data_IF_633947778594
#
_entry.id   IF_633947778594
#
_cell.length_a   1.000
_cell.length_b   1.000
_cell.length_c   1.000
_cell.angle_alpha   90.00
_cell.angle_beta   90.00
_cell.angle_gamma   90.00
#
_symmetry.space_group_name_H-M   'P 1'
#
loop_
_entity.id
_entity.type
_entity.pdbx_description
1 polymer ?
#
# COMPACT_ATOMS: atom_id res chain seq x y z
N UNK A 1 -22.76 -47.91 -4.55
CA UNK A 1 -23.21 -46.85 -5.22
C UNK A 1 -23.54 -47.26 -6.60
N UNK A 2 -24.63 -46.96 -7.09
CA UNK A 2 -24.81 -47.18 -8.97
C UNK A 2 -23.85 -46.50 -9.65
N UNK A 3 -23.67 -47.34 -10.55
CA UNK A 3 -22.24 -47.35 -11.68
C UNK A 3 -23.11 -46.06 -12.51
N UNK A 4 -24.29 -46.44 -12.87
CA UNK A 4 -24.64 -45.36 -13.67
C UNK A 4 -24.73 -43.87 -13.09
N UNK A 5 -25.46 -43.82 -11.73
CA UNK A 5 -25.31 -42.73 -11.46
C UNK A 5 -23.97 -41.55 -11.18
N UNK A 6 -22.27 -42.90 -11.07
CA UNK A 6 -21.28 -42.28 -10.97
C UNK A 6 -21.02 -41.58 -12.66
N UNK A 7 -21.37 -42.19 -13.66
CA UNK A 7 -21.44 -42.22 -15.19
C UNK A 7 -21.91 -40.58 -15.32
N UNK A 8 -23.27 -40.24 -14.37
CA UNK A 8 -24.03 -39.25 -15.11
C UNK A 8 -22.97 -38.39 -14.69
N UNK A 9 -22.59 -38.56 -12.86
CA UNK A 9 -21.68 -36.82 -12.21
C UNK A 9 -20.65 -36.49 -12.92
N UNK A 10 -20.07 -37.94 -13.63
CA UNK A 10 -18.83 -37.62 -14.56
C UNK A 10 -18.96 -36.98 -15.85
N UNK A 11 -20.58 -36.99 -16.56
CA UNK A 11 -20.56 -35.93 -17.11
C UNK A 11 -21.06 -34.61 -16.86
N UNK A 12 -21.67 -34.37 -15.87
CA UNK A 12 -22.39 -33.15 -14.99
C UNK A 12 -20.87 -32.50 -15.09
N UNK A 13 -19.57 -33.16 -14.40
CA UNK A 13 -18.50 -32.48 -14.23
C UNK A 13 -17.13 -31.74 -14.94
N UNK A 14 -18.20 -32.73 -16.85
CA UNK A 14 -17.36 -31.77 -17.93
C UNK A 14 -18.10 -30.84 -18.00
N UNK A 15 -18.93 -30.09 -17.60
CA UNK A 15 -19.75 -28.94 -17.70
C UNK A 15 -19.68 -27.95 -17.23
N UNK A 16 -19.73 -28.71 -15.42
CA UNK A 16 -19.46 -27.64 -14.30
C UNK A 16 -19.17 -27.92 -13.40
N UNK A 17 -17.84 -27.83 -12.12
CA UNK A 17 -17.13 -28.17 -11.16
C UNK A 17 -18.05 -28.29 -10.30
N UNK A 18 -18.22 -29.71 -9.78
CA UNK A 18 -19.37 -30.38 -8.23
C UNK A 18 -18.40 -31.56 -7.96
N UNK A 19 -18.81 -31.75 -7.07
CA UNK A 19 -18.59 -32.81 -6.08
C UNK A 19 -18.98 -34.25 -6.12
N UNK A 20 -18.24 -35.03 -5.71
CA UNK A 20 -19.30 -36.30 -6.16
C UNK A 20 -20.69 -36.79 -5.02
N UNK A 21 -20.31 -36.60 -4.16
CA UNK A 21 -21.89 -36.28 -3.29
C UNK A 21 -22.72 -35.09 -3.91
N UNK A 22 -22.39 -33.89 -4.03
CA UNK A 22 -23.49 -32.58 -4.06
C UNK A 22 -23.58 -33.23 -5.46
N UNK A 23 -23.01 -33.50 -5.99
CA UNK A 23 -23.23 -33.93 -7.76
C UNK A 23 -24.79 -34.79 -8.00
N UNK A 24 -24.36 -36.50 -7.02
CA UNK A 24 -25.16 -37.27 -7.14
C UNK A 24 -26.78 -36.42 -6.38
N UNK A 25 -26.47 -36.16 -5.42
CA UNK A 25 -27.67 -35.62 -4.53
C UNK A 25 -28.31 -34.55 -5.68
N UNK A 26 -27.33 -33.43 -6.52
CA UNK A 26 -28.15 -32.96 -7.81
C UNK A 26 -29.27 -33.27 -8.89
N UNK A 27 -28.23 -34.63 -9.59
CA UNK A 27 -29.37 -35.33 -11.14
C UNK A 27 -30.15 -36.03 -10.23
N UNK A 28 -30.65 -36.36 -8.46
CA UNK A 28 -31.43 -37.43 -7.87
C UNK A 28 -32.86 -36.02 -7.91
N UNK A 29 -32.26 -34.92 -7.20
CA UNK A 29 -33.47 -33.80 -7.53
C UNK A 29 -33.59 -33.44 -9.04
N UNK A 30 -32.58 -33.66 -10.02
CA UNK A 30 -33.37 -33.30 -11.56
C UNK A 30 -33.62 -34.63 -11.97
N UNK A 31 -34.21 -35.14 -11.62
CA UNK A 31 -34.30 -36.89 -12.03
C UNK A 31 -33.75 -37.14 -13.17
N UNK A 32 -32.44 -36.71 -12.61
CA UNK A 32 -31.45 -37.50 -13.76
C UNK A 32 -30.61 -36.08 -14.91
N UNK A 33 -31.66 -35.49 -14.97
CA UNK A 33 -31.58 -34.50 -16.06
C UNK A 33 -30.17 -33.68 -15.56
N UNK A 34 -28.99 -34.36 -16.83
CA UNK A 34 -28.12 -33.47 -16.67
C UNK A 34 -27.70 -31.69 -16.94
N UNK A 35 -28.34 -31.27 -18.04
CA UNK A 35 -28.68 -29.66 -18.37
C UNK A 35 -29.38 -29.37 -17.15
N UNK A 36 -30.57 -29.67 -16.73
CA UNK A 36 -31.02 -29.10 -15.63
C UNK A 36 -30.10 -28.91 -14.25
N UNK A 37 -29.97 -30.18 -13.65
CA UNK A 37 -28.43 -30.10 -12.87
C UNK A 37 -27.46 -29.08 -13.18
N UNK A 38 -26.91 -28.98 -14.24
CA UNK A 38 -25.71 -28.01 -14.51
C UNK A 38 -26.34 -26.45 -14.21
N UNK A 39 -27.57 -26.13 -14.66
CA UNK A 39 -28.27 -24.96 -14.92
C UNK A 39 -28.50 -24.06 -13.58
N UNK A 40 -29.07 -25.62 -12.47
CA UNK A 40 -29.77 -25.09 -11.38
C UNK A 40 -27.49 -24.66 -10.55
N UNK A 41 -26.85 -25.78 -10.69
CA UNK A 41 -25.44 -25.16 -9.92
C UNK A 41 -24.89 -23.76 -10.10
N UNK A 42 -24.91 -23.61 -11.57
CA UNK A 42 -24.48 -22.40 -12.02
C UNK A 42 -25.24 -21.52 -11.32
N UNK A 43 -26.69 -21.09 -11.04
CA UNK A 43 -27.70 -20.49 -10.33
C UNK A 43 -26.87 -20.19 -9.33
N UNK A 44 -26.49 -21.37 -8.47
CA UNK A 44 -26.61 -21.67 -7.19
C UNK A 44 -24.80 -20.73 -6.90
N UNK A 45 -23.76 -21.05 -7.76
CA UNK A 45 -22.05 -19.74 -7.83
C UNK A 45 -22.85 -18.65 -8.28
N UNK A 46 -23.66 -18.41 -9.55
CA UNK A 46 -24.07 -16.98 -9.45
C UNK A 46 -24.54 -16.28 -7.80
N UNK A 47 -25.59 -17.03 -7.59
CA UNK A 47 -26.43 -16.36 -6.11
C UNK A 47 -25.01 -15.81 -4.98
N UNK A 48 -24.43 -16.77 -4.77
CA UNK A 48 -23.01 -16.99 -4.03
C UNK A 48 -22.31 -15.70 -4.31
N UNK A 49 -22.00 -15.25 -5.60
CA UNK A 49 -20.98 -14.27 -5.64
C UNK A 49 -21.98 -12.69 -5.61
N UNK A 50 -23.19 -13.06 -6.36
CA UNK A 50 -24.14 -12.06 -6.36
C UNK A 50 -24.72 -11.66 -4.63
N UNK A 51 -24.34 -12.81 -3.93
CA UNK A 51 -24.58 -12.28 -2.68
C UNK A 51 -23.83 -11.13 -1.76
N UNK A 52 -22.65 -12.05 -2.59
CA UNK A 52 -21.45 -11.41 -1.84
C UNK A 52 -21.03 -9.81 -2.60
N UNK A 53 -20.95 -9.81 -3.38
CA UNK A 53 -20.55 -8.56 -4.71
C UNK A 53 -21.27 -7.30 -4.73
N UNK A 54 -22.66 -7.71 -4.60
CA UNK A 54 -24.08 -6.97 -4.97
C UNK A 54 -24.06 -6.89 -6.11
N UNK A 55 -23.39 -7.31 -7.21
CA UNK A 55 -23.44 -7.02 -8.66
C UNK A 55 -24.42 -7.87 -9.25
N UNK A 56 -25.00 -7.46 -10.58
CA UNK A 56 -26.03 -7.53 -11.54
C UNK A 56 -25.39 -9.44 -12.02
N UNK A 57 -26.39 -10.19 -12.17
CA UNK A 57 -25.06 -11.42 -12.90
C UNK A 57 -25.01 -11.33 -14.57
N UNK A 58 -25.23 -10.23 -14.85
CA UNK A 58 -24.60 -10.39 -16.61
C UNK A 58 -23.38 -9.66 -16.38
N UNK A 59 -22.47 -8.99 -15.21
CA UNK A 59 -21.41 -8.93 -14.85
C UNK A 59 -20.68 -9.86 -14.34
N UNK A 60 -21.44 -10.74 -13.55
CA UNK A 60 -20.47 -12.06 -12.66
C UNK A 60 -20.65 -13.06 -13.87
N UNK A 61 -21.70 -13.50 -14.30
CA UNK A 61 -21.68 -15.01 -15.05
C UNK A 61 -20.23 -14.48 -16.44
N UNK A 62 -20.25 -14.16 -16.96
CA UNK A 62 -19.22 -14.31 -17.77
C UNK A 62 -17.93 -14.33 -17.38
N UNK A 63 -17.35 -13.62 -16.10
CA UNK A 63 -16.33 -13.79 -14.92
C UNK A 63 -16.39 -15.21 -14.47
N UNK A 64 -17.33 -15.31 -14.18
CA UNK A 64 -17.60 -17.01 -13.30
C UNK A 64 -17.19 -17.98 -14.18
N UNK A 65 -17.64 -18.36 -15.43
CA UNK A 65 -17.33 -18.87 -16.60
C UNK A 65 -15.49 -19.02 -16.84
N UNK A 66 -15.01 -18.04 -17.20
CA UNK A 66 -13.78 -18.01 -17.45
C UNK A 66 -12.67 -18.15 -16.27
N UNK A 67 -13.34 -18.41 -14.81
CA UNK A 67 -12.63 -18.48 -13.79
C UNK A 67 -13.44 -20.44 -13.18
N UNK A 68 -14.13 -21.02 -13.98
CA UNK A 68 -14.08 -22.20 -14.39
C UNK A 68 -14.91 -22.29 -13.12
N UNK A 69 -15.81 -21.58 -12.10
CA UNK A 69 -16.65 -21.67 -11.44
C UNK A 69 -15.81 -21.48 -9.85
N UNK A 70 -14.89 -21.05 -10.23
CA UNK A 70 -14.11 -20.66 -8.80
C UNK A 70 -14.92 -19.00 -8.30
N UNK A 71 -15.93 -19.72 -7.34
CA UNK A 71 -16.32 -18.45 -6.09
C UNK A 71 -15.66 -17.55 -5.82
N UNK A 72 -14.49 -18.02 -5.34
CA UNK A 72 -13.58 -17.30 -4.12
C UNK A 72 -12.82 -16.75 -5.24
N UNK A 73 -12.02 -16.87 -6.11
CA UNK A 73 -11.76 -15.66 -7.08
C UNK A 73 -12.79 -14.68 -8.13
N UNK A 74 -13.38 -15.11 -8.46
CA UNK A 74 -14.53 -14.47 -9.04
C UNK A 74 -14.59 -13.40 -7.95
N UNK A 75 -15.16 -13.38 -6.88
CA UNK A 75 -15.26 -12.44 -5.42
C UNK A 75 -14.54 -11.55 -5.33
N UNK A 76 -12.95 -12.02 -5.36
CA UNK A 76 -11.98 -11.31 -5.30
C UNK A 76 -11.61 -10.60 -6.52
N UNK A 77 -11.83 -11.12 -7.45
CA UNK A 77 -11.33 -10.19 -8.71
C UNK A 77 -12.62 -9.20 -9.36
N UNK A 78 -13.80 -9.27 -8.59
CA UNK A 78 -14.91 -8.18 -8.58
C UNK A 78 -14.47 -7.11 -7.55
N UNK A 79 -14.42 -7.67 -6.67
CA UNK A 79 -13.85 -6.70 -5.40
C UNK A 79 -12.46 -5.87 -5.83
N UNK A 80 -12.04 -6.01 -6.30
CA UNK A 80 -10.89 -5.51 -7.05
C UNK A 80 -10.89 -4.47 -7.96
N UNK A 81 -11.74 -5.06 -9.37
CA UNK A 81 -12.27 -4.33 -10.70
C UNK A 81 -13.23 -3.36 -10.09
N UNK A 82 -14.07 -3.19 -8.93
CA UNK A 82 -15.33 -2.81 -9.01
C UNK A 82 -14.99 -1.55 -7.52
N UNK A 83 -13.60 -1.93 -7.07
CA UNK A 83 -13.41 -1.35 -5.41
C UNK A 83 -14.28 -1.52 -4.46
N UNK A 84 -15.22 -2.90 -4.31
CA UNK A 84 -16.06 -2.81 -3.41
C UNK A 84 -15.49 -3.61 -1.57
N UNK A 85 -16.06 -3.37 -1.03
CA UNK A 85 -16.26 -3.60 0.40
C UNK A 85 -17.39 -3.87 1.05
N UNK A 86 -17.61 -4.95 1.23
CA UNK A 86 -19.33 -5.77 1.58
C UNK A 86 -20.22 -5.39 0.74
N UNK A 87 -19.78 -5.22 -0.79
CA UNK A 87 -20.79 -5.39 -1.94
C UNK A 87 -20.98 -3.78 -2.32
N UNK A 88 -20.39 -2.84 -1.74
CA UNK A 88 -20.27 -1.27 -2.07
C UNK A 88 -19.53 -0.80 -2.74
N UNK A 89 -19.03 -0.35 -3.55
CA UNK A 89 -18.51 0.26 -4.62
C UNK A 89 -17.80 2.13 -3.52
N UNK A 90 -16.24 1.59 -3.10
CA UNK A 90 -15.71 2.85 -2.32
C UNK A 90 -14.77 3.22 -3.28
N UNK A 91 -14.25 4.66 -2.99
CA UNK A 91 -13.35 5.44 -3.61
C UNK A 91 -12.15 4.77 -3.22
N UNK A 92 -10.95 5.05 -4.00
CA UNK A 92 -9.99 4.34 -4.43
C UNK A 92 -9.01 4.33 -3.10
N UNK A 93 -8.69 5.46 -2.12
CA UNK A 93 -8.23 5.63 -1.18
C UNK A 93 -8.80 4.42 0.05
N UNK A 94 -10.39 4.59 0.20
CA UNK A 94 -10.67 3.82 1.38
C UNK A 94 -10.87 2.15 1.06
N UNK A 95 -10.80 2.20 0.01
CA UNK A 95 -10.78 0.80 -0.84
C UNK A 95 -9.09 0.05 -0.80
N UNK A 96 -8.13 1.21 -0.95
CA UNK A 96 -7.17 0.76 -0.76
C UNK A 96 -6.27 0.80 1.05
N UNK A 97 -7.17 1.35 1.77
CA UNK A 97 -6.59 1.01 3.19
C UNK A 97 -7.33 -0.41 3.70
N UNK A 98 -8.38 -0.55 3.39
CA UNK A 98 -9.15 -1.84 3.67
C UNK A 98 -8.98 -3.21 3.20
N UNK A 99 -8.10 -3.25 1.89
CA UNK A 99 -7.40 -3.94 1.36
C UNK A 99 -5.91 -4.58 1.91
N UNK A 100 -5.48 -3.42 2.19
CA UNK A 100 -4.07 -3.44 3.13
C UNK A 100 -3.92 -3.02 4.41
N UNK A 101 -4.97 -3.38 4.93
CA UNK A 101 -5.08 -3.24 6.48
C UNK A 101 -3.54 -3.78 7.53
N UNK A 102 -3.50 -5.26 6.93
CA UNK A 102 -2.71 -5.97 7.30
C UNK A 102 -0.95 -5.54 6.91
N UNK A 103 -0.97 -4.92 6.01
CA UNK A 103 0.23 -4.18 4.94
C UNK A 103 0.10 -2.56 4.95
N UNK A 104 -0.04 -1.95 6.22
CA UNK A 104 -0.05 -0.30 6.09
C UNK A 104 0.83 0.39 5.42
N UNK A 105 2.33 -0.41 5.74
CA UNK A 105 3.32 0.51 4.76
C UNK A 105 3.09 0.24 3.01
N UNK A 106 2.48 -1.08 2.43
CA UNK A 106 2.10 -1.00 1.07
C UNK A 106 1.16 -0.07 0.90
N UNK A 107 -0.30 -0.22 2.02
CA UNK A 107 -1.20 1.37 1.63
C UNK A 107 -0.71 2.70 1.68
N UNK A 108 0.14 2.98 2.28
CA UNK A 108 0.56 4.28 2.40
C UNK A 108 1.47 4.81 1.20
N UNK A 109 2.05 4.07 0.68
CA UNK A 109 3.39 4.36 -0.52
C UNK A 109 1.92 3.77 -1.83
N UNK A 110 1.06 3.23 -1.55
CA UNK A 110 0.26 2.87 -2.81
C UNK A 110 -0.91 4.17 -3.30
N UNK A 111 -1.08 5.11 -1.89
CA UNK A 111 -1.54 6.63 -1.68
C UNK A 111 -1.32 7.44 -2.61
N UNK A 112 0.32 7.46 -1.42
CA UNK A 112 1.26 8.49 -1.88
C UNK A 112 1.82 8.34 -3.39
N UNK A 113 2.24 6.98 -4.16
CA UNK A 113 2.22 7.58 -5.43
C UNK A 113 1.25 7.76 -6.34
N UNK A 114 -0.10 7.20 -5.56
CA UNK A 114 -1.08 8.18 -6.78
C UNK A 114 -1.72 9.39 -6.56
N UNK A 115 -1.11 9.61 -5.45
CA UNK A 115 -1.35 11.42 -5.40
C UNK A 115 -0.46 12.26 -6.29
N UNK A 116 0.85 11.37 -6.31
CA UNK A 116 1.66 12.13 -6.91
C UNK A 116 1.87 12.11 -8.89
N UNK A 117 0.98 11.01 -9.45
CA UNK A 117 0.31 10.97 -10.31
C UNK A 117 -0.52 12.48 -10.50
N UNK A 118 -1.67 12.60 -9.83
CA UNK A 118 -2.40 13.67 -9.90
C UNK A 118 -2.21 15.18 -9.80
N UNK A 119 -0.58 15.28 -9.26
CA UNK A 119 0.25 16.37 -9.18
C UNK A 119 0.52 16.86 -9.92
N UNK A 120 0.85 18.39 -10.55
CA UNK A 120 2.22 18.24 -11.37
C UNK A 120 3.05 18.98 -10.18
N UNK A 121 3.78 18.02 -9.61
CA UNK A 121 5.52 18.47 -8.98
C UNK A 121 6.36 18.86 -10.33
N UNK A 122 6.63 19.66 -10.29
CA UNK A 122 7.91 19.95 -11.48
C UNK A 122 9.41 19.97 -10.70
N UNK A 123 9.28 18.68 -10.99
CA UNK A 123 10.67 18.20 -10.28
C UNK A 123 11.95 18.74 -10.86
N UNK A 124 12.35 19.64 -10.35
CA UNK A 124 13.48 20.49 -10.90
C UNK A 124 15.06 19.55 -11.12
N UNK A 125 15.07 19.74 -12.24
CA UNK A 125 16.21 19.34 -13.16
C UNK A 125 17.51 18.55 -12.56
N UNK A 126 17.11 17.31 -12.21
CA UNK A 126 18.34 16.47 -11.50
C UNK A 126 18.93 16.60 -12.77
N UNK A 127 19.40 17.16 -13.38
CA UNK A 127 20.48 16.81 -14.86
C UNK A 127 21.85 15.89 -14.03
N UNK A 128 21.60 15.44 -12.96
CA UNK A 128 22.93 14.72 -12.17
C UNK A 128 22.14 13.43 -12.07
N UNK A 129 22.34 13.28 -13.90
CA UNK A 129 22.78 11.54 -14.05
C UNK A 129 21.79 10.42 -13.52
N UNK A 130 20.72 9.96 -14.33
CA UNK A 130 20.54 8.11 -14.83
C UNK A 130 20.41 7.76 -13.81
N UNK A 131 19.98 8.11 -12.77
CA UNK A 131 18.83 7.14 -12.07
C UNK A 131 17.58 7.49 -11.37
N UNK A 132 16.78 6.79 -12.45
CA UNK A 132 15.44 7.00 -12.61
C UNK A 132 15.67 5.72 -11.03
N UNK A 133 14.58 6.61 -10.06
CA UNK A 133 14.07 5.90 -8.93
C UNK A 133 13.86 6.58 -7.49
N UNK A 134 14.79 7.53 -7.23
CA UNK A 134 14.76 8.06 -6.40
C UNK A 134 14.41 9.79 -6.16
N UNK A 135 13.11 9.87 -6.48
CA UNK A 135 12.57 11.35 -5.56
C UNK A 135 13.10 11.63 -4.03
N UNK A 136 13.56 13.01 -4.23
CA UNK A 136 13.41 13.56 -2.71
C UNK A 136 12.77 14.99 -3.06
N UNK A 137 12.22 15.03 -2.31
CA UNK A 137 11.34 16.70 -2.85
C UNK A 137 11.74 17.56 -1.91
N UNK A 138 11.93 18.22 -2.24
CA UNK A 138 12.51 19.87 -1.46
C UNK A 138 11.10 20.83 -1.09
N UNK A 139 11.70 21.47 -0.04
CA UNK A 139 10.35 22.06 0.31
C UNK A 139 9.78 22.89 -0.60
N UNK A 140 10.35 23.34 -1.36
CA UNK A 140 9.77 24.17 -2.48
C UNK A 140 9.29 23.02 -3.41
N UNK A 141 9.22 21.90 -3.71
CA UNK A 141 8.19 21.22 -4.63
C UNK A 141 6.82 20.47 -4.04
N UNK A 142 7.14 20.65 -2.40
CA UNK A 142 5.52 20.36 -1.86
C UNK A 142 5.09 21.60 -0.93
N UNK A 143 5.52 22.99 -1.40
CA UNK A 143 4.73 23.96 -0.51
C UNK A 143 3.42 24.23 -1.45
N UNK A 144 3.39 23.64 -2.38
CA UNK A 144 1.85 24.01 -3.63
C UNK A 144 0.97 22.96 -2.82
N UNK A 145 1.32 22.21 -1.88
CA UNK A 145 0.48 20.90 -1.96
C UNK A 145 -0.64 21.29 -0.79
N UNK A 146 -2.19 20.87 -0.58
CA UNK A 146 -2.40 20.95 0.43
C UNK A 146 -1.86 20.11 1.85
N UNK A 147 -2.24 20.37 3.33
CA UNK A 147 -1.19 20.05 4.13
C UNK A 147 -1.27 18.52 4.65
N UNK A 148 -2.77 17.86 4.39
CA UNK A 148 -2.76 16.71 4.29
C UNK A 148 -1.72 15.63 3.54
N UNK A 149 -1.88 15.77 2.24
CA UNK A 149 -1.34 15.15 0.75
C UNK A 149 0.72 15.46 1.12
N UNK A 150 0.89 17.22 1.91
CA UNK A 150 1.69 17.23 2.23
C UNK A 150 2.55 16.22 3.03
N UNK A 151 1.88 16.05 4.09
CA UNK A 151 2.45 15.42 5.34
C UNK A 151 2.60 13.60 4.78
N UNK A 152 1.58 13.17 3.82
CA UNK A 152 1.50 12.05 3.51
C UNK A 152 3.16 11.98 2.76
N UNK A 153 3.16 12.53 1.48
CA UNK A 153 4.03 12.45 0.39
C UNK A 153 5.42 13.04 0.94
N UNK A 154 5.65 13.91 1.90
CA UNK A 154 6.84 14.39 2.52
C UNK A 154 7.50 13.37 3.30
N UNK A 155 6.41 12.68 4.32
CA UNK A 155 7.32 11.16 4.94
C UNK A 155 7.17 10.07 4.43
N UNK A 156 6.51 9.77 3.47
CA UNK A 156 6.84 8.59 2.77
C UNK A 156 7.84 8.67 2.03
N UNK A 157 8.28 9.58 1.49
CA UNK A 157 9.38 10.08 0.32
C UNK A 157 10.71 9.77 1.09
N UNK A 158 10.18 10.57 2.41
CA UNK A 158 11.88 10.55 3.63
C UNK A 158 12.01 9.10 3.57
N UNK A 159 11.09 8.09 4.38
CA UNK A 159 11.17 7.18 4.64
C UNK A 159 11.93 5.90 3.68
N UNK A 160 11.47 6.45 2.71
CA UNK A 160 12.33 5.77 1.33
C UNK A 160 13.76 6.37 1.46
N UNK A 161 14.21 7.37 1.63
CA UNK A 161 15.06 7.85 1.67
C UNK A 161 15.87 7.60 2.60
N UNK A 162 15.39 7.49 4.00
CA UNK A 162 16.23 6.64 4.88
C UNK A 162 16.59 5.29 5.17
N UNK A 163 15.87 4.93 4.31
CA UNK A 163 15.57 3.17 4.03
C UNK A 163 17.49 2.64 3.47
N UNK A 164 16.75 3.66 2.09
CA UNK A 164 17.86 3.58 1.09
C UNK A 164 19.43 4.04 1.68
N UNK A 165 19.73 4.98 1.89
CA UNK A 165 20.99 5.62 2.06
C UNK A 165 21.17 5.77 3.83
N UNK A 166 20.47 5.43 4.94
CA UNK A 166 20.17 5.82 6.29
C UNK A 166 20.19 7.23 6.82
N UNK A 167 19.85 6.92 7.89
CA UNK A 167 19.56 8.98 8.63
C UNK A 167 20.82 9.50 8.36
N UNK A 168 21.81 8.84 8.31
CA UNK A 168 23.15 10.13 8.19
C UNK A 168 23.22 11.17 6.91
N UNK A 169 22.52 10.38 5.93
CA UNK A 169 21.98 11.23 4.77
C UNK A 169 20.85 12.01 4.90
N UNK A 170 19.92 11.10 5.17
CA UNK A 170 18.35 11.78 5.32
C UNK A 170 18.02 13.09 6.56
N UNK A 171 18.84 13.18 7.03
CA UNK A 171 19.09 14.53 8.14
C UNK A 171 18.94 15.60 7.63
N UNK A 172 19.61 15.28 6.52
CA UNK A 172 20.20 16.85 6.14
C UNK A 172 18.86 17.32 4.75
N UNK A 173 17.92 16.45 4.32
CA UNK A 173 16.78 16.70 3.81
C UNK A 173 15.66 17.06 4.53
N UNK A 174 16.13 18.59 4.13
CA UNK A 174 14.38 19.19 4.90
C UNK A 174 13.93 19.12 5.95
N UNK A 175 14.77 19.05 6.71
CA UNK A 175 14.80 18.25 8.38
C UNK A 175 14.17 19.36 9.06
N UNK A 176 13.55 20.23 8.82
CA UNK A 176 12.73 21.36 9.45
C UNK A 176 11.25 21.22 9.05
N UNK A 177 11.03 20.48 7.78
CA UNK A 177 9.67 20.14 7.40
C UNK A 177 9.20 18.60 7.81
N UNK A 178 10.23 17.78 7.72
CA UNK A 178 10.32 16.24 8.40
C UNK A 178 9.25 16.38 9.74
N UNK A 179 10.07 17.32 10.40
CA UNK A 179 10.10 17.49 11.55
C UNK A 179 8.54 18.02 12.24
N UNK A 180 7.88 18.95 10.94
CA UNK A 180 6.82 19.62 11.09
C UNK A 180 5.86 19.24 10.75
N UNK A 181 6.07 18.35 9.81
CA UNK A 181 4.88 17.04 9.77
C UNK A 181 5.35 15.75 10.51
N UNK A 182 5.93 15.39 11.26
CA UNK A 182 6.15 14.35 12.16
C UNK A 182 5.00 14.80 13.49
N UNK A 183 5.19 16.26 13.45
CA UNK A 183 3.81 17.18 14.49
C UNK A 183 2.71 17.15 13.99
N UNK A 184 2.49 17.19 13.00
CA UNK A 184 1.55 16.74 11.99
C UNK A 184 0.55 15.57 12.81
N UNK A 185 1.17 14.49 12.52
CA UNK A 185 1.30 13.43 13.34
C UNK A 185 0.96 13.10 14.80
N UNK A 186 1.64 13.80 15.82
CA UNK A 186 1.55 14.10 16.48
C UNK A 186 2.73 13.42 17.42
N UNK A 187 3.66 12.98 16.80
CA UNK A 187 5.04 12.70 16.69
C UNK A 187 6.30 13.42 17.78
N UNK A 188 5.27 13.72 18.39
CA UNK A 188 6.70 15.29 18.87
C UNK A 188 7.64 14.97 19.20
N UNK A 189 8.29 13.70 19.99
CA UNK A 189 9.35 13.15 20.42
C UNK A 189 10.26 12.56 19.60
N UNK A 190 9.78 12.04 18.21
CA UNK A 190 10.47 11.76 16.61
C UNK A 190 10.63 13.22 16.52
N UNK A 191 10.31 14.31 16.24
CA UNK A 191 10.43 15.33 15.99
C UNK A 191 11.75 16.01 16.27
N UNK A 192 11.33 16.19 17.61
CA UNK A 192 12.62 16.50 18.43
C UNK A 192 14.25 15.79 18.27
N UNK A 193 13.89 14.48 18.09
CA UNK A 193 14.57 13.47 17.83
C UNK A 193 15.38 13.88 16.57
N UNK A 194 14.84 14.09 15.44
CA UNK A 194 15.56 14.57 14.34
C UNK A 194 16.26 16.12 13.94
N UNK A 195 15.32 16.98 14.81
CA UNK A 195 16.07 17.77 15.10
C UNK A 195 17.06 18.28 16.11
N UNK A 196 17.19 17.38 16.62
CA UNK A 196 18.74 17.03 17.60
C UNK A 196 19.67 16.46 17.01
N UNK A 197 19.43 15.59 15.89
CA UNK A 197 20.34 14.77 15.15
C UNK A 197 20.99 15.90 14.00
N UNK A 198 19.46 16.51 13.85
CA UNK A 198 20.34 17.54 12.71
C UNK A 198 21.30 18.82 13.17
N UNK A 199 20.84 19.09 14.39
CA UNK A 199 21.20 20.23 14.79
C UNK A 199 23.22 19.92 15.39
N UNK A 200 23.32 18.67 15.69
CA UNK A 200 24.39 17.88 16.36
C UNK A 200 24.91 18.01 14.81
N UNK A 201 24.46 17.20 13.68
CA UNK A 201 25.60 17.37 12.37
C UNK A 201 25.61 18.86 11.69
N UNK A 202 25.09 19.94 11.94
CA UNK A 202 25.66 21.46 11.30
C UNK A 202 26.37 21.67 12.44
N UNK A 203 26.00 21.80 13.90
CA UNK A 203 27.28 22.54 15.04
C UNK A 203 28.95 21.47 14.34
N UNK A 204 28.56 19.81 14.10
CA UNK A 204 30.06 19.10 13.72
C UNK A 204 30.16 20.35 12.17
N UNK A 205 29.54 20.70 11.40
CA UNK A 205 29.82 21.23 10.47
C UNK A 205 30.70 22.14 10.55
N UNK A 206 30.24 23.07 11.11
CA UNK A 206 31.14 24.23 11.38
C UNK A 206 31.88 23.64 12.00
N UNK A 207 32.37 22.73 12.98
CA UNK A 207 34.08 22.44 13.03
C UNK A 207 35.22 21.61 11.47
N UNK A 208 34.37 21.11 10.66
CA UNK A 208 34.80 20.83 9.71
C UNK A 208 34.51 21.26 8.26
N UNK A 209 35.39 22.26 8.14
CA UNK A 209 35.06 23.07 7.09
C UNK A 209 36.18 22.48 5.85
N UNK A 210 35.38 22.29 4.66
CA UNK A 210 35.93 21.63 3.34
C UNK A 210 34.97 20.56 3.51
N UNK A 211 34.72 19.81 4.41
CA UNK A 211 33.57 18.67 4.80
C UNK A 211 33.04 18.24 3.79
N UNK A 212 32.85 18.57 2.55
CA UNK A 212 32.18 17.76 0.93
C UNK A 212 33.33 17.98 0.37
N UNK A 213 34.40 18.70 0.63
CA UNK A 213 35.40 18.72 -0.35
C UNK A 213 35.77 17.52 -1.22
N UNK A 214 36.18 16.51 -0.58
CA UNK A 214 36.79 14.85 -0.88
C UNK A 214 36.06 13.66 0.18
N UNK A 215 36.22 12.77 -0.06
CA UNK A 215 35.37 11.51 0.34
C UNK A 215 36.05 11.11 2.31
N UNK A 216 36.93 11.72 2.12
CA UNK A 216 37.93 11.59 3.18
C UNK A 216 37.57 12.68 4.10
N UNK A 217 37.55 13.68 4.12
CA UNK A 217 36.55 14.88 4.40
C UNK A 217 35.70 14.56 4.66
N UNK A 218 34.68 14.24 4.05
CA UNK A 218 33.14 13.92 4.14
C UNK A 218 33.19 12.67 5.33
N UNK A 219 33.69 11.82 5.52
CA UNK A 219 33.94 10.25 5.88
C UNK A 219 34.66 10.97 7.82
N UNK A 220 35.41 11.73 7.72
CA UNK A 220 35.55 12.30 8.71
C UNK A 220 34.71 13.39 9.52
N UNK A 221 34.25 14.36 8.63
CA UNK A 221 32.93 14.75 9.44
C UNK A 221 32.01 14.00 9.91
N UNK A 222 31.64 12.93 8.99
CA UNK A 222 30.54 11.61 9.01
C UNK A 222 30.79 10.94 10.75
N UNK A 223 32.09 10.50 10.61
CA UNK A 223 32.87 9.41 11.89
C UNK A 223 32.20 10.78 13.47
N UNK A 224 32.52 12.10 13.19
CA UNK A 224 32.81 13.10 14.36
C UNK A 224 31.28 13.26 15.14
N UNK A 225 30.15 13.38 14.03
CA UNK A 225 28.70 13.49 14.62
C UNK A 225 28.42 12.51 15.00
N UNK A 226 28.88 11.11 14.27
CA UNK A 226 28.19 9.24 14.55
C UNK A 226 29.05 8.86 16.16
N UNK A 227 29.78 9.41 16.59
CA UNK A 227 30.82 9.21 17.67
C UNK A 227 30.18 9.82 19.19
N UNK A 228 29.43 10.84 18.53
CA UNK A 228 28.36 12.13 19.27
C UNK A 228 27.00 11.18 20.23
N UNK A 229 27.72 11.08 21.78
CA UNK A 229 26.21 9.99 22.51
C UNK A 229 24.84 10.70 22.26
N UNK A 230 24.84 11.88 21.99
CA UNK A 230 23.25 12.37 21.92
C UNK A 230 22.79 12.09 20.52
N UNK A 231 23.41 12.52 19.66
CA UNK A 231 22.97 11.78 18.08
C UNK A 231 22.70 10.45 18.08
N UNK A 232 23.54 10.08 18.47
CA UNK A 232 23.05 8.03 18.48
C UNK A 232 21.95 7.83 19.34
N UNK A 233 21.81 8.50 20.16
CA UNK A 233 20.51 8.28 20.87
C UNK A 233 19.52 8.65 20.29
N UNK A 234 19.46 9.99 19.67
CA UNK A 234 18.59 9.76 18.45
C UNK A 234 18.43 9.42 17.45
N UNK A 235 19.22 8.73 16.85
CA UNK A 235 19.30 7.78 15.66
C UNK A 235 18.85 6.07 16.10
N UNK A 236 19.43 5.92 16.96
CA UNK A 236 18.67 4.80 17.91
C UNK A 236 16.69 4.78 17.93
N UNK A 237 16.58 6.55 18.60
CA UNK A 237 14.87 6.53 18.77
C UNK A 237 14.18 6.58 17.37
N UNK A 238 14.88 7.28 16.57
CA UNK A 238 14.67 7.30 15.09
C UNK A 238 13.98 5.89 14.50
N UNK A 239 15.28 5.18 14.71
CA UNK A 239 15.18 3.76 13.94
C UNK A 239 14.61 2.97 14.51
N UNK A 240 14.59 2.74 16.21
CA UNK A 240 13.17 1.78 16.53
C UNK A 240 11.57 2.25 16.48
N UNK A 241 11.64 3.31 15.89
CA UNK A 241 10.53 4.56 15.80
C UNK A 241 9.55 4.38 14.11
N UNK A 242 10.50 3.67 13.63
CA UNK A 242 9.94 4.24 11.77
C UNK A 242 9.35 3.54 11.54
N UNK A 243 8.72 2.11 12.00
CA UNK A 243 7.19 1.50 12.06
C UNK A 243 5.83 2.34 12.17
N UNK A 244 6.27 3.48 13.38
CA UNK A 244 4.96 4.07 14.29
C UNK A 244 4.97 5.16 13.47
N UNK A 245 5.82 5.97 12.32
CA UNK A 245 5.36 6.93 11.76
C UNK A 245 4.78 6.33 10.68
N UNK A 246 4.71 5.18 10.23
CA UNK A 246 3.86 4.30 9.02
C UNK A 246 2.78 4.13 9.67
N UNK A 247 2.68 3.69 10.55
CA UNK A 247 1.11 3.66 11.28
C UNK A 247 0.59 4.88 11.50
N UNK A 248 1.02 5.92 12.14
CA UNK A 248 0.27 7.35 12.53
C UNK A 248 0.23 7.43 10.93
N UNK A 249 0.75 7.41 9.67
CA UNK A 249 0.37 7.95 8.33
C UNK A 249 -0.95 7.28 8.00
N UNK A 250 -1.20 5.94 7.86
CA UNK A 250 -2.50 4.84 7.61
C UNK A 250 -3.56 5.51 8.30
N UNK A 251 -3.40 5.71 9.79
CA UNK A 251 -4.50 6.51 10.72
C UNK A 251 -4.77 8.06 10.24
N UNK A 252 -3.67 8.67 9.59
CA UNK A 252 -4.11 9.86 9.49
C UNK A 252 -4.52 10.06 7.97
N UNK A 253 -4.29 9.19 6.77
CA UNK A 253 -4.72 9.21 5.72
C UNK A 253 -6.12 8.59 6.20
N UNK A 254 -6.81 7.71 6.73
CA UNK A 254 -8.52 7.08 7.33
C UNK A 254 -9.40 8.14 7.96
N UNK A 255 -8.12 9.36 8.69
CA UNK A 255 -9.09 10.07 9.30
C UNK A 255 -9.41 11.43 8.32
N UNK A 256 -8.61 11.59 7.07
CA UNK A 256 -8.87 12.18 6.05
C UNK A 256 -9.08 11.82 4.42
N UNK A 257 -10.09 10.84 4.77
CA UNK A 257 -10.38 10.12 3.50
C UNK A 257 -10.64 11.02 2.51
N UNK A 258 -11.57 12.09 2.88
CA UNK A 258 -12.38 13.03 2.01
C UNK A 258 -11.55 14.20 1.40
N UNK A 259 -9.87 14.17 1.41
CA UNK A 259 -8.97 15.00 1.06
C UNK A 259 -8.26 14.01 -0.39
N UNK A 260 -8.90 12.78 -0.01
CA UNK A 260 -7.87 11.95 -1.15
C UNK A 260 -8.58 11.39 -2.12
N UNK A 261 -8.33 10.86 -3.81
CA UNK A 261 -8.95 10.42 -4.80
C UNK A 261 -9.53 9.67 -4.00
#
# INVERSE_FOLDING_TARGET
MNPEALAQVKILRQQIPVGYTEGMELLESCAGDIEQAAALLQQRYLARVSAATKLEDAIILPLLIRKQYDVAQTISQLEQEYRLIDGVAQQETVYTLHRWQADREYAVHAIAGRLLQDIPINRQDNTRHDLHHFSWYVEAELRGLNPVHRCVIALTDWLDYEYWEGLTYAIRYSPDLMAAELRTLQLHELAAALQTAWQISEETREQYPGWDDDFKSYLAYSNAYQQNPVYRQAEDYISANQQLITEHLFDFIQNHTDRFP
#
